data_IF_645960371131
#
_entry.id   IF_645960371131
#
_cell.length_a   1.000
_cell.length_b   1.000
_cell.length_c   1.000
_cell.angle_alpha   90.00
_cell.angle_beta   90.00
_cell.angle_gamma   90.00
#
_symmetry.space_group_name_H-M   'P 1'
#
loop_
_entity.id
_entity.type
_entity.pdbx_description
1 polymer ?
#
# COMPACT_ATOMS: atom_id res chain seq x y z
N UNK A 1 8.97 -25.73 16.75
CA UNK A 1 9.78 -24.76 16.02
C UNK A 1 8.44 -23.96 14.52
N UNK A 2 8.37 -22.87 15.61
CA UNK A 2 7.37 -22.50 14.78
C UNK A 2 8.23 -21.54 13.43
N UNK A 3 7.85 -21.67 12.24
CA UNK A 3 8.47 -20.71 11.83
C UNK A 3 7.97 -19.49 11.04
N UNK A 4 8.62 -18.18 11.42
CA UNK A 4 8.36 -16.80 11.42
C UNK A 4 8.34 -16.72 9.98
N UNK A 5 6.18 -16.16 9.74
CA UNK A 5 6.03 -15.57 8.49
C UNK A 5 6.50 -14.63 8.03
N UNK A 6 6.44 -14.50 6.63
CA UNK A 6 7.58 -13.68 5.79
C UNK A 6 6.52 -12.54 6.03
N UNK A 7 6.78 -11.09 7.05
CA UNK A 7 6.35 -9.76 7.20
C UNK A 7 6.78 -8.96 5.92
N UNK A 8 6.44 -9.22 4.32
CA UNK A 8 7.19 -9.31 3.72
C UNK A 8 5.81 -7.40 2.95
N UNK A 9 4.66 -8.11 3.56
CA UNK A 9 2.99 -7.22 2.51
C UNK A 9 3.00 -6.04 3.50
N UNK A 10 3.46 -5.47 4.61
CA UNK A 10 2.97 -4.87 5.14
C UNK A 10 4.20 -3.26 4.91
N UNK A 11 5.26 -3.97 3.99
CA UNK A 11 6.03 -2.32 3.71
C UNK A 11 5.09 -1.82 2.70
N UNK A 12 4.07 -2.31 1.57
CA UNK A 12 3.31 -1.27 0.55
C UNK A 12 2.10 -0.58 1.31
N UNK A 13 1.66 -0.96 2.54
CA UNK A 13 0.40 -0.21 3.19
C UNK A 13 0.72 1.49 3.35
N UNK A 14 1.71 2.11 3.76
CA UNK A 14 1.68 3.54 3.58
C UNK A 14 2.90 4.40 3.40
N UNK A 15 1.20 4.55 2.24
CA UNK A 15 2.12 5.98 1.33
C UNK A 15 1.52 7.05 2.20
N UNK A 16 2.47 7.87 3.21
CA UNK A 16 2.56 8.88 4.41
C UNK A 16 1.31 10.36 3.88
N UNK A 17 0.25 10.17 4.18
CA UNK A 17 -0.49 11.80 4.01
C UNK A 17 0.56 12.15 4.84
N UNK A 18 0.69 13.84 4.30
CA UNK A 18 1.51 14.54 4.67
C UNK A 18 1.48 14.95 6.23
N UNK A 19 2.61 13.87 6.92
CA UNK A 19 2.24 14.23 8.67
C UNK A 19 3.87 13.32 8.86
N UNK A 20 4.61 14.86 9.58
CA UNK A 20 6.05 14.10 10.25
C UNK A 20 6.54 12.90 10.11
N UNK A 21 7.46 12.43 9.32
CA UNK A 21 8.12 11.19 9.49
C UNK A 21 8.66 10.28 11.19
N UNK A 22 8.86 10.92 11.72
CA UNK A 22 9.59 10.73 13.01
C UNK A 22 8.98 9.74 13.51
N UNK A 23 7.95 8.96 13.77
CA UNK A 23 7.50 7.70 14.32
C UNK A 23 7.32 6.75 13.77
N UNK A 24 7.43 6.55 13.06
CA UNK A 24 7.61 5.89 11.35
C UNK A 24 8.81 5.04 11.18
N UNK A 25 9.83 5.87 10.99
CA UNK A 25 10.94 5.88 10.70
C UNK A 25 11.72 5.42 12.24
N UNK A 26 11.30 5.45 13.06
CA UNK A 26 11.64 5.00 14.43
C UNK A 26 11.47 3.56 14.62
N UNK A 27 10.06 3.41 14.19
CA UNK A 27 9.42 2.54 14.34
C UNK A 27 10.02 0.80 13.15
N UNK A 28 10.06 1.30 12.11
CA UNK A 28 11.12 0.34 11.18
C UNK A 28 12.77 0.39 11.83
N UNK A 29 13.15 1.27 12.47
CA UNK A 29 14.54 1.03 12.87
C UNK A 29 14.57 0.13 14.22
N UNK A 30 13.74 0.09 14.95
CA UNK A 30 13.40 -0.66 15.76
C UNK A 30 12.75 -2.31 15.83
N UNK A 31 12.56 -2.67 14.16
CA UNK A 31 12.28 -3.92 13.62
C UNK A 31 13.81 -4.02 12.81
N UNK A 32 15.01 -3.38 13.16
CA UNK A 32 15.83 -4.01 12.37
C UNK A 32 16.26 -3.14 10.75
N UNK A 33 14.88 -2.82 10.26
CA UNK A 33 14.78 -2.66 9.26
C UNK A 33 14.83 -1.14 8.76
N UNK A 34 16.29 -0.92 8.52
CA UNK A 34 16.95 0.66 8.25
C UNK A 34 16.26 0.57 6.65
N UNK A 35 15.85 1.43 6.14
CA UNK A 35 15.17 1.58 4.77
C UNK A 35 15.84 2.73 4.34
N UNK A 36 17.13 2.41 3.47
CA UNK A 36 17.77 3.71 3.00
C UNK A 36 17.23 4.76 2.22
N UNK A 37 17.07 5.92 2.06
CA UNK A 37 16.66 6.66 1.79
C UNK A 37 16.84 6.50 0.27
N UNK A 38 15.47 6.18 -0.73
CA UNK A 38 15.97 6.09 -1.94
C UNK A 38 16.23 7.56 -2.99
N UNK A 39 16.92 7.23 -3.98
CA UNK A 39 17.39 8.88 -3.98
C UNK A 39 17.74 8.31 -5.86
N UNK A 40 17.45 7.34 -6.11
CA UNK A 40 17.50 7.01 -7.59
C UNK A 40 16.58 5.71 -8.10
N UNK A 41 15.88 6.63 -8.72
CA UNK A 41 14.84 5.14 -9.45
C UNK A 41 14.99 5.33 -10.71
N UNK A 42 14.84 3.68 -11.50
CA UNK A 42 15.05 3.43 -12.59
C UNK A 42 13.30 3.05 -13.24
N UNK A 43 13.13 3.61 -14.02
CA UNK A 43 11.76 3.27 -14.53
C UNK A 43 12.14 2.50 -16.26
N UNK A 44 11.13 1.38 -16.50
CA UNK A 44 10.91 0.66 -17.18
C UNK A 44 9.81 0.51 -17.92
N UNK A 45 9.38 1.35 -19.10
CA UNK A 45 7.95 1.68 -20.19
C UNK A 45 7.94 3.32 -19.28
N UNK A 46 7.42 4.00 -20.45
CA UNK A 46 7.33 5.89 -20.25
C UNK A 46 5.88 5.58 -20.96
N UNK A 47 5.11 5.22 -20.14
CA UNK A 47 3.95 5.38 -20.51
C UNK A 47 3.36 6.61 -19.54
N UNK A 48 1.56 6.46 -19.24
CA UNK A 48 1.12 7.70 -18.16
C UNK A 48 1.09 7.53 -16.70
N UNK A 49 1.87 6.39 -16.31
CA UNK A 49 1.76 6.21 -15.07
C UNK A 49 3.19 6.42 -14.89
N UNK A 50 3.99 6.02 -15.51
CA UNK A 50 6.09 6.97 -15.67
C UNK A 50 6.02 8.41 -15.47
N UNK A 51 5.14 8.72 -16.27
CA UNK A 51 4.79 10.35 -16.43
C UNK A 51 4.49 10.97 -15.23
N UNK A 52 3.14 10.37 -14.49
CA UNK A 52 3.14 11.15 -12.87
C UNK A 52 3.99 10.48 -12.10
N UNK A 53 4.69 9.35 -11.77
CA UNK A 53 5.19 8.87 -11.09
C UNK A 53 6.18 9.63 -11.05
N UNK A 54 6.93 9.91 -12.09
CA UNK A 54 8.43 10.59 -12.38
C UNK A 54 8.53 11.97 -11.81
N UNK A 55 7.11 12.99 -12.25
CA UNK A 55 6.53 13.90 -11.36
C UNK A 55 6.45 14.45 -9.88
N UNK A 56 5.99 13.02 -9.73
CA UNK A 56 6.04 13.12 -7.77
C UNK A 56 7.73 13.12 -7.59
N UNK A 57 8.08 12.33 -7.79
CA UNK A 57 9.23 11.26 -7.26
C UNK A 57 10.22 13.06 -7.65
N UNK A 58 10.42 13.58 -8.80
CA UNK A 58 11.47 15.13 -9.10
C UNK A 58 11.14 16.29 -7.83
N UNK A 59 10.12 16.36 -7.68
CA UNK A 59 9.49 16.94 -6.26
C UNK A 59 9.69 16.44 -5.07
N UNK A 60 9.83 15.50 -4.56
CA UNK A 60 10.37 15.07 -3.38
C UNK A 60 12.45 15.06 -3.99
N UNK A 61 12.62 15.62 -5.01
CA UNK A 61 14.05 15.29 -5.17
C UNK A 61 14.57 13.99 -5.45
N UNK A 62 14.09 13.25 -5.89
CA UNK A 62 14.37 11.67 -6.24
C UNK A 62 14.87 11.55 -7.85
N UNK A 63 16.20 11.49 -7.93
CA UNK A 63 16.71 11.14 -9.63
C UNK A 63 15.85 10.02 -10.27
N UNK A 64 15.46 10.11 -11.42
CA UNK A 64 14.81 9.25 -12.16
C UNK A 64 15.33 9.18 -13.55
N UNK A 65 15.31 7.71 -14.25
CA UNK A 65 15.78 7.49 -15.45
C UNK A 65 14.97 6.51 -16.27
N UNK A 66 14.31 6.73 -17.17
CA UNK A 66 13.50 6.15 -18.24
C UNK A 66 13.66 5.46 -18.90
N UNK A 67 13.44 4.34 -18.87
CA UNK A 67 13.81 3.53 -20.57
C UNK A 67 12.73 3.08 -21.23
N UNK A 68 12.25 3.56 -22.55
CA UNK A 68 11.55 4.19 -23.37
C UNK A 68 11.81 3.40 -24.55
N UNK A 69 10.42 2.81 -25.05
CA UNK A 69 11.02 1.70 -26.85
C UNK A 69 10.71 2.80 -27.73
N UNK A 70 9.30 4.00 -27.71
CA UNK A 70 9.21 4.98 -28.52
C UNK A 70 9.86 6.13 -28.77
N UNK A 71 11.03 6.41 -30.12
CA UNK A 71 11.50 7.35 -29.83
C UNK A 71 10.39 8.80 -29.46
N UNK A 72 8.63 8.99 -30.10
CA UNK A 72 8.13 10.39 -30.17
C UNK A 72 7.84 10.04 -28.33
N UNK A 73 7.74 8.97 -27.42
CA UNK A 73 7.32 9.21 -26.32
C UNK A 73 8.30 9.79 -25.38
N UNK A 74 9.86 9.36 -26.15
CA UNK A 74 10.80 9.63 -25.37
C UNK A 74 10.92 11.37 -25.68
N UNK A 75 10.94 12.03 -26.50
CA UNK A 75 11.37 13.00 -27.13
C UNK A 75 9.87 14.43 -26.24
N UNK A 76 8.67 13.45 -26.18
CA UNK A 76 7.34 13.95 -25.64
C UNK A 76 7.91 13.76 -23.98
N UNK A 77 8.70 13.13 -23.17
CA UNK A 77 9.42 13.02 -21.63
C UNK A 77 9.94 13.78 -21.51
N UNK A 78 11.00 13.56 -22.80
CA UNK A 78 12.25 14.84 -22.36
C UNK A 78 11.48 15.91 -22.34
N UNK A 79 11.03 16.86 -23.30
CA UNK A 79 10.04 17.80 -23.32
C UNK A 79 9.72 18.52 -21.69
N UNK A 80 8.99 17.46 -21.40
CA UNK A 80 7.79 17.48 -20.10
C UNK A 80 8.21 17.33 -18.85
N UNK A 81 9.60 16.30 -18.69
CA UNK A 81 10.35 15.58 -17.38
C UNK A 81 11.39 15.99 -17.88
N UNK A 82 11.91 17.99 -17.27
CA UNK A 82 13.05 18.29 -17.31
C UNK A 82 14.62 17.72 -16.95
N UNK A 83 14.41 17.30 -15.70
CA UNK A 83 15.00 16.94 -14.26
C UNK A 83 15.19 15.28 -14.63
N UNK A 84 14.43 14.36 -15.00
CA UNK A 84 14.51 13.10 -15.97
C UNK A 84 15.60 12.79 -16.97
N UNK A 85 16.12 11.44 -16.86
CA UNK A 85 16.61 10.88 -18.05
C UNK A 85 16.36 10.12 -18.81
N UNK A 86 15.89 10.42 -20.17
CA UNK A 86 14.99 9.69 -20.51
C UNK A 86 16.00 9.05 -21.84
N UNK A 87 16.02 7.46 -21.66
CA UNK A 87 16.89 6.51 -22.89
C UNK A 87 15.94 6.03 -23.87
N UNK A 88 16.13 6.19 -24.88
CA UNK A 88 15.39 5.31 -26.33
C UNK A 88 15.84 4.36 -26.75
N UNK A 89 15.22 2.74 -25.51
CA UNK A 89 15.78 1.65 -25.99
C UNK A 89 14.62 0.83 -25.31
N UNK A 90 14.76 -0.78 -25.82
CA UNK A 90 13.97 -1.71 -25.19
C UNK A 90 14.34 -1.76 -23.97
N UNK A 91 13.54 -1.61 -22.86
CA UNK A 91 13.79 -2.14 -21.87
C UNK A 91 14.09 -3.83 -21.26
N UNK A 92 13.96 -5.05 -22.12
CA UNK A 92 14.05 -6.09 -21.73
C UNK A 92 15.29 -6.23 -22.35
N UNK A 93 16.47 -5.49 -23.38
CA UNK A 93 17.59 -6.02 -23.37
C UNK A 93 18.62 -5.59 -22.14
N UNK A 94 19.47 -6.34 -21.77
CA UNK A 94 19.92 -6.83 -20.44
C UNK A 94 21.63 -5.78 -20.25
N UNK A 95 21.91 -6.13 -21.75
CA UNK A 95 23.06 -5.46 -22.43
C UNK A 95 22.76 -3.49 -22.30
N UNK A 96 21.53 -2.88 -22.64
CA UNK A 96 21.26 -1.78 -22.31
C UNK A 96 21.08 -1.30 -20.64
N UNK A 97 20.33 -2.08 -20.08
CA UNK A 97 20.19 -1.86 -18.28
C UNK A 97 21.67 -1.91 -17.61
N UNK A 98 22.36 -2.90 -18.54
CA UNK A 98 23.80 -2.98 -18.03
C UNK A 98 24.23 -1.32 -18.31
N UNK A 99 24.30 -0.82 -19.40
CA UNK A 99 25.12 -0.01 -20.13
C UNK A 99 24.59 1.37 -19.03
N UNK A 100 23.18 1.22 -18.42
CA UNK A 100 22.82 2.64 -18.12
C UNK A 100 22.98 2.26 -16.38
N UNK A 101 23.86 1.30 -16.33
CA UNK A 101 24.14 1.41 -14.54
C UNK A 101 22.91 1.01 -13.79
N UNK A 102 21.50 0.18 -14.35
CA UNK A 102 20.84 0.06 -13.29
C UNK A 102 20.78 -0.89 -11.68
N UNK A 103 22.24 -1.54 -12.10
CA UNK A 103 22.43 -1.79 -9.91
C UNK A 103 22.65 -0.70 -9.38
N UNK A 104 22.98 0.82 -10.16
CA UNK A 104 23.33 1.98 -9.00
C UNK A 104 21.61 2.65 -8.57
N UNK A 105 21.06 1.73 -8.81
CA UNK A 105 19.27 2.89 -8.49
C UNK A 105 19.21 1.90 -7.02
N UNK A 106 18.29 2.42 -6.39
CA UNK A 106 17.75 2.10 -5.12
C UNK A 106 16.41 1.90 -5.43
N UNK A 107 15.38 1.93 -6.19
CA UNK A 107 14.65 1.25 -6.38
C UNK A 107 14.51 0.88 -8.48
N UNK A 108 13.55 0.09 -8.58
CA UNK A 108 13.21 -0.17 -9.89
C UNK A 108 11.84 -0.42 -10.32
N UNK A 109 11.34 -0.30 -11.49
CA UNK A 109 10.02 -0.11 -11.43
C UNK A 109 9.46 -0.70 -13.01
N UNK A 110 9.06 -1.61 -13.24
CA UNK A 110 8.82 -2.10 -14.79
C UNK A 110 7.00 -1.69 -14.79
N UNK A 111 7.06 -0.68 -15.84
CA UNK A 111 5.66 -0.19 -16.57
C UNK A 111 5.40 -0.22 -17.43
N UNK A 112 5.77 -1.23 -18.24
CA UNK A 112 5.39 -1.86 -19.59
C UNK A 112 3.80 -1.98 -19.85
N UNK A 113 3.61 -2.24 -21.09
CA UNK A 113 2.23 -2.74 -21.27
C UNK A 113 2.34 -4.38 -21.65
N UNK A 114 3.35 -5.13 -21.19
CA UNK A 114 3.30 -6.02 -21.34
C UNK A 114 3.72 -6.48 -20.03
N UNK A 115 2.60 -7.59 -19.34
CA UNK A 115 3.22 -8.49 -18.32
C UNK A 115 4.12 -8.93 -17.32
N UNK A 116 4.00 -9.87 -18.95
CA UNK A 116 5.88 -10.62 -19.04
C UNK A 116 6.82 -9.84 -19.28
N UNK A 117 7.17 -9.08 -19.88
CA UNK A 117 7.89 -8.58 -19.42
C UNK A 117 8.43 -7.82 -18.69
N UNK A 118 7.14 -6.80 -17.68
CA UNK A 118 7.42 -6.42 -16.67
C UNK A 118 7.82 -7.87 -15.59
N UNK A 119 7.10 -8.58 -15.20
CA UNK A 119 7.58 -9.65 -14.45
C UNK A 119 9.02 -10.27 -14.44
N UNK A 120 9.82 -10.35 -15.56
CA UNK A 120 11.14 -11.07 -16.24
C UNK A 120 12.36 -9.98 -15.89
N UNK A 121 11.97 -8.87 -16.35
CA UNK A 121 13.11 -7.32 -15.93
C UNK A 121 12.81 -7.15 -14.35
N UNK A 122 11.63 -7.15 -13.40
CA UNK A 122 12.16 -7.07 -12.52
C UNK A 122 12.65 -8.19 -11.35
N UNK A 123 12.51 -9.77 -12.21
CA UNK A 123 13.11 -10.98 -11.66
C UNK A 123 14.67 -10.37 -11.91
N UNK A 124 14.85 -9.67 -12.92
CA UNK A 124 16.53 -10.11 -13.59
C UNK A 124 16.98 -8.38 -12.39
N UNK A 125 16.37 -7.39 -11.89
CA UNK A 125 16.74 -6.28 -11.37
C UNK A 125 16.91 -6.56 -9.81
N UNK A 126 15.82 -7.93 -9.52
CA UNK A 126 16.11 -8.32 -8.02
C UNK A 126 17.31 -9.45 -8.28
N UNK A 127 17.63 -10.18 -9.37
CA UNK A 127 19.36 -10.80 -8.90
C UNK A 127 20.14 -9.79 -9.11
N UNK A 128 19.66 -8.97 -9.38
CA UNK A 128 21.08 -7.79 -9.49
C UNK A 128 21.23 -7.22 -8.28
N UNK A 129 20.66 -7.23 -7.01
CA UNK A 129 20.49 -7.10 -5.74
C UNK A 129 19.92 -5.54 -5.60
N UNK A 130 19.02 -4.83 -6.78
CA UNK A 130 17.83 -3.80 -6.34
C UNK A 130 17.50 -3.53 -5.06
N UNK A 131 17.65 -3.21 -4.15
CA UNK A 131 16.75 -2.93 -2.84
C UNK A 131 15.52 -3.03 -3.07
N UNK A 132 14.72 -2.42 -3.91
CA UNK A 132 13.46 -2.14 -4.34
C UNK A 132 13.12 -2.34 -5.43
N UNK A 133 12.15 -3.53 -5.72
CA UNK A 133 11.43 -3.81 -7.10
C UNK A 133 10.09 -3.73 -6.90
N UNK A 134 9.63 -3.51 -8.54
CA UNK A 134 8.17 -3.50 -8.34
C UNK A 134 7.71 -3.21 -9.72
N UNK A 135 6.94 -4.58 -9.94
CA UNK A 135 6.16 -4.61 -11.57
C UNK A 135 4.72 -4.45 -11.29
N UNK A 136 4.50 -3.74 -12.46
CA UNK A 136 3.08 -3.73 -12.93
C UNK A 136 2.76 -5.11 -13.58
N UNK A 137 1.31 -5.78 -13.18
CA UNK A 137 0.79 -6.65 -13.68
C UNK A 137 -0.64 -6.24 -13.84
N UNK A 138 -1.37 -6.69 -15.08
CA UNK A 138 -2.70 -6.32 -15.04
C UNK A 138 -3.27 -7.52 -14.98
N UNK A 139 -2.98 -8.72 -14.82
CA UNK A 139 -3.23 -10.15 -14.62
C UNK A 139 -2.84 -10.42 -13.43
N UNK A 140 -4.26 -11.05 -12.93
CA UNK A 140 -3.96 -11.55 -11.42
C UNK A 140 -3.58 -12.90 -11.10
N UNK A 141 -3.33 -13.55 -11.58
CA UNK A 141 -2.45 -14.96 -11.66
C UNK A 141 -0.95 -15.14 -11.99
N UNK A 142 -0.01 -13.53 -11.93
CA UNK A 142 0.77 -13.46 -12.22
C UNK A 142 1.31 -13.11 -11.13
N UNK A 143 0.71 -12.91 -10.13
CA UNK A 143 0.87 -12.37 -8.73
C UNK A 143 1.66 -13.04 -7.96
N UNK A 144 0.87 -14.43 -8.06
CA UNK A 144 1.18 -15.66 -7.49
C UNK A 144 2.54 -16.01 -7.56
N UNK A 145 2.85 -15.91 -9.20
CA UNK A 145 4.21 -16.00 -9.42
C UNK A 145 5.05 -15.62 -8.84
N UNK A 146 4.86 -14.48 -9.18
CA UNK A 146 6.13 -13.55 -9.16
C UNK A 146 6.04 -13.85 -7.37
N UNK A 147 5.38 -13.89 -6.45
CA UNK A 147 5.39 -13.67 -4.82
C UNK A 147 6.32 -14.95 -4.67
N UNK A 148 6.14 -16.11 -5.52
CA UNK A 148 6.90 -17.25 -5.81
C UNK A 148 8.22 -17.65 -5.97
N UNK A 149 8.69 -16.58 -6.72
CA UNK A 149 10.03 -16.21 -7.21
C UNK A 149 10.46 -15.23 -6.73
N UNK A 150 10.28 -14.54 -5.28
CA UNK A 150 10.40 -13.71 -4.59
C UNK A 150 10.34 -12.27 -4.56
N UNK A 151 9.37 -12.16 -5.52
CA UNK A 151 9.05 -10.77 -6.04
C UNK A 151 7.92 -9.74 -5.14
N UNK A 152 7.77 -9.29 -4.13
CA UNK A 152 7.18 -8.80 -3.12
C UNK A 152 6.29 -7.63 -3.50
N UNK A 153 6.30 -7.01 -4.65
CA UNK A 153 5.90 -5.92 -4.93
C UNK A 153 5.26 -5.88 -6.68
N UNK A 154 4.20 -6.42 -6.30
CA UNK A 154 3.52 -7.00 -7.59
C UNK A 154 2.17 -5.55 -7.58
N UNK A 155 1.69 -4.47 -8.76
CA UNK A 155 0.98 -3.70 -8.87
C UNK A 155 -0.01 -3.73 -10.03
N UNK A 156 -1.39 -4.13 -9.12
CA UNK A 156 -2.29 -3.89 -10.30
C UNK A 156 -2.84 -2.43 -10.55
N UNK A 157 -2.50 -1.41 -11.52
CA UNK A 157 -4.01 -0.31 -11.59
C UNK A 157 -4.53 -0.27 -11.69
N UNK A 158 -5.39 -1.51 -12.13
CA UNK A 158 -7.08 -1.73 -12.62
C UNK A 158 -7.65 -1.77 -11.08
N UNK A 159 -7.12 -3.11 -10.24
CA UNK A 159 -7.25 -3.28 -8.85
C UNK A 159 -7.42 -1.99 -7.92
N UNK A 160 -6.22 -1.45 -8.38
CA UNK A 160 -5.97 -0.35 -7.26
C UNK A 160 -7.06 1.03 -7.17
N UNK A 161 -7.26 0.98 -8.77
CA UNK A 161 -8.53 1.69 -9.22
C UNK A 161 -9.67 1.58 -8.64
N UNK A 162 -10.06 0.43 -8.94
CA UNK A 162 -11.56 -0.12 -8.41
C UNK A 162 -11.44 -0.35 -6.92
N UNK A 163 -10.57 -0.38 -6.35
CA UNK A 163 -10.69 -0.29 -4.66
C UNK A 163 -10.79 1.41 -4.30
N UNK A 164 -10.46 2.25 -4.82
CA UNK A 164 -10.58 3.44 -4.42
C UNK A 164 -12.22 3.94 -5.03
N UNK A 165 -12.30 3.40 -6.00
CA UNK A 165 -13.72 3.92 -5.92
C UNK A 165 -14.84 2.85 -5.10
N UNK A 166 -14.23 1.83 -5.06
CA UNK A 166 -15.08 1.34 -4.30
C UNK A 166 -15.13 1.81 -2.75
N UNK A 167 -14.20 2.17 -2.04
CA UNK A 167 -13.60 3.35 -1.00
C UNK A 167 -14.51 4.61 -0.89
N UNK A 168 -14.81 5.07 -2.09
CA UNK A 168 -15.76 6.63 -2.23
C UNK A 168 -17.25 5.72 -2.21
N UNK A 169 -17.37 4.94 -2.83
CA UNK A 169 -19.11 4.67 -3.22
C UNK A 169 -19.41 4.21 -1.68
N UNK A 170 -18.54 3.06 -0.76
CA UNK A 170 -18.62 2.95 0.43
C UNK A 170 -18.70 4.21 1.54
N UNK A 171 -18.05 5.05 1.34
CA UNK A 171 -17.76 6.62 2.18
C UNK A 171 -19.22 7.13 1.85
N UNK A 172 -20.06 6.91 0.81
CA UNK A 172 -21.20 7.81 -0.15
C UNK A 172 -22.46 7.47 0.68
N UNK A 173 -22.28 5.71 1.47
CA UNK A 173 -23.36 4.77 1.87
C UNK A 173 -23.40 5.23 3.59
N UNK A 174 -22.46 5.36 3.86
CA UNK A 174 -22.17 6.05 5.46
C UNK A 174 -21.84 7.62 6.29
N UNK A 175 -22.78 8.25 5.19
CA UNK A 175 -23.27 9.61 5.54
C UNK A 175 -24.17 9.76 6.85
N UNK A 176 -23.99 8.60 8.06
CA UNK A 176 -24.19 8.86 9.44
C UNK A 176 -23.33 8.40 10.32
N UNK A 177 -22.21 7.19 9.65
CA UNK A 177 -21.82 6.91 10.90
C UNK A 177 -19.79 7.31 10.77
N UNK A 178 -19.10 6.31 11.21
CA UNK A 178 -17.43 6.47 11.60
C UNK A 178 -17.35 6.94 9.99
N UNK A 179 -16.34 7.45 9.90
CA UNK A 179 -15.68 8.02 8.24
C UNK A 179 -14.74 6.67 8.07
N UNK A 180 -15.15 6.06 7.10
CA UNK A 180 -13.59 4.79 6.44
C UNK A 180 -12.38 5.59 5.62
N UNK A 181 -11.50 6.06 6.12
CA UNK A 181 -10.31 6.37 5.59
C UNK A 181 -10.02 5.80 4.68
N UNK A 182 -9.08 4.49 5.01
CA UNK A 182 -9.02 3.46 3.84
C UNK A 182 -9.22 2.27 3.99
N UNK A 183 -9.46 1.43 2.80
CA UNK A 183 -9.89 -0.20 2.91
C UNK A 183 -8.62 -0.90 1.72
N UNK A 184 -7.97 -1.51 2.70
CA UNK A 184 -6.74 -2.63 1.90
C UNK A 184 -7.16 -3.76 1.95
N UNK A 185 -7.18 -4.57 1.35
CA UNK A 185 -6.87 -6.27 1.01
C UNK A 185 -6.08 -6.72 1.06
N UNK A 186 -5.49 -7.61 2.43
CA UNK A 186 -4.12 -8.38 2.63
C UNK A 186 -4.87 -9.72 2.35
N UNK A 187 -3.47 -10.68 3.16
CA UNK A 187 -3.70 -11.74 2.61
C UNK A 187 -4.14 -12.79 1.22
N UNK A 188 -3.68 -12.11 0.19
CA UNK A 188 -4.37 -12.08 -0.77
C UNK A 188 -5.82 -11.89 -1.14
N UNK A 189 -6.18 -11.05 -0.67
CA UNK A 189 -7.64 -10.85 -0.81
C UNK A 189 -8.31 -11.86 0.13
N UNK A 190 -7.86 -12.29 1.47
CA UNK A 190 -8.75 -13.31 2.44
C UNK A 190 -9.18 -12.32 4.00
N UNK A 191 -8.38 -10.81 3.80
CA UNK A 191 -8.80 -10.16 4.80
C UNK A 191 -8.58 -8.77 4.39
N UNK A 192 -9.29 -7.94 5.08
CA UNK A 192 -9.59 -6.31 4.50
C UNK A 192 -8.68 -5.90 6.40
N UNK A 193 -8.09 -4.60 5.63
CA UNK A 193 -7.29 -3.82 6.43
C UNK A 193 -8.33 -2.17 6.39
N UNK A 194 -8.66 -2.20 7.28
CA UNK A 194 -10.24 -0.81 6.93
C UNK A 194 -9.55 0.26 8.04
N UNK A 195 -9.42 1.67 8.41
CA UNK A 195 -9.01 2.49 8.70
C UNK A 195 -10.42 3.60 9.17
N UNK A 196 -10.70 3.88 10.33
CA UNK A 196 -12.08 4.33 10.49
C UNK A 196 -11.52 5.81 11.76
N UNK A 197 -11.89 6.78 11.42
CA UNK A 197 -12.12 7.67 12.57
C UNK A 197 -13.18 7.42 13.71
N UNK A 198 -13.25 7.24 14.41
CA UNK A 198 -14.16 7.05 15.52
C UNK A 198 -14.99 9.11 15.90
N UNK A 199 -15.63 8.81 15.67
CA UNK A 199 -16.58 9.83 16.23
C UNK A 199 -17.80 10.17 16.89
N UNK A 200 -18.51 11.01 17.43
CA UNK A 200 -19.66 10.98 18.70
C UNK A 200 -20.75 9.63 18.20
N UNK A 201 -20.90 9.42 17.01
CA UNK A 201 -21.72 8.34 16.74
C UNK A 201 -21.03 6.95 17.49
N UNK A 202 -19.95 6.91 17.34
CA UNK A 202 -19.25 5.22 17.80
C UNK A 202 -19.25 5.07 19.30
N UNK A 203 -19.95 3.63 18.71
CA UNK A 203 -20.88 2.84 19.69
C UNK A 203 -19.47 2.71 21.07
N UNK A 204 -19.45 2.39 22.42
CA UNK A 204 -18.83 1.36 23.36
C UNK A 204 -16.94 2.54 23.20
N UNK A 205 -17.28 3.72 23.30
CA UNK A 205 -16.14 4.98 23.57
C UNK A 205 -16.02 4.80 24.40
N UNK A 206 -15.06 4.88 24.81
CA UNK A 206 -14.09 5.44 26.11
C UNK A 206 -14.33 4.15 27.08
N UNK A 207 -14.47 2.96 26.90
CA UNK A 207 -14.77 1.20 27.14
C UNK A 207 -13.84 0.35 26.73
N UNK A 208 -12.94 -0.41 28.13
CA UNK A 208 -11.73 -1.05 27.77
C UNK A 208 -12.06 -2.14 26.35
N UNK A 209 -11.13 -2.68 25.58
CA UNK A 209 -11.22 -3.43 24.98
C UNK A 209 -11.51 -4.79 25.20
N UNK A 210 -11.41 -4.86 26.39
CA UNK A 210 -11.50 -6.16 27.06
C UNK A 210 -12.77 -6.69 27.51
N UNK A 211 -13.68 -5.67 27.77
CA UNK A 211 -14.70 -5.26 27.83
C UNK A 211 -16.10 -5.35 26.64
N UNK A 212 -15.46 -5.27 25.50
CA UNK A 212 -16.42 -5.42 24.21
C UNK A 212 -16.09 -6.71 23.57
N UNK A 213 -17.34 -6.92 23.13
CA UNK A 213 -17.52 -8.49 22.17
C UNK A 213 -17.14 -8.06 20.60
N UNK A 214 -16.20 -8.31 20.43
CA UNK A 214 -16.06 -7.88 18.79
C UNK A 214 -16.25 -9.41 17.77
N UNK A 215 -17.12 -8.65 16.71
CA UNK A 215 -17.68 -10.12 16.19
C UNK A 215 -16.27 -11.16 15.54
N UNK A 216 -16.69 -12.05 15.36
CA UNK A 216 -15.84 -13.51 14.87
C UNK A 216 -14.65 -12.85 13.63
N UNK A 217 -13.86 -13.02 13.91
CA UNK A 217 -12.78 -12.83 12.85
C UNK A 217 -12.42 -11.27 12.39
N UNK A 218 -12.43 -10.34 13.74
CA UNK A 218 -12.50 -8.78 13.63
C UNK A 218 -10.95 -8.68 14.72
N UNK A 219 -10.26 -7.76 14.06
CA UNK A 219 -9.02 -7.59 15.23
C UNK A 219 -8.96 -6.15 15.02
N UNK A 220 -9.11 -5.18 16.23
CA UNK A 220 -8.14 -4.17 16.24
C UNK A 220 -6.96 -3.90 16.31
N UNK A 221 -6.02 -3.67 15.21
CA UNK A 221 -4.42 -3.83 15.17
C UNK A 221 -4.05 -2.91 15.69
N UNK A 222 -4.46 -1.40 15.41
CA UNK A 222 -3.91 0.04 15.91
C UNK A 222 -4.98 1.01 16.38
N UNK A 223 -4.60 1.88 16.90
CA UNK A 223 -5.14 3.29 17.49
C UNK A 223 -4.23 3.75 17.23
N UNK A 224 -4.25 5.21 16.61
CA UNK A 224 -3.90 6.52 16.73
C UNK A 224 -4.18 7.25 17.65
N UNK A 225 -3.80 7.45 19.03
CA UNK A 225 -4.38 8.74 19.44
C UNK A 225 -3.82 9.56 19.54
N UNK A 226 -4.05 10.75 19.19
CA UNK A 226 -3.55 12.05 19.39
C UNK A 226 -2.08 12.69 18.61
N UNK A 227 -2.62 11.64 17.71
CA UNK A 227 -0.89 11.50 16.57
C UNK A 227 -0.11 10.43 17.48
N UNK A 228 -0.52 9.24 17.85
CA UNK A 228 0.59 8.56 19.07
C UNK A 228 -0.14 7.03 18.01
N UNK A 229 0.41 6.49 17.23
CA UNK A 229 0.72 4.59 17.14
C UNK A 229 0.57 4.44 18.40
N UNK A 230 0.04 3.72 18.41
CA UNK A 230 -0.59 2.51 19.73
C UNK A 230 -1.39 0.95 19.28
N UNK A 231 -0.09 -0.18 19.37
CA UNK A 231 -0.35 -1.16 19.39
C UNK A 231 -1.63 -1.74 20.58
N UNK A 232 -3.35 -1.68 20.50
CA UNK A 232 -4.36 -1.44 21.53
C UNK A 232 -3.81 -2.95 22.54
N UNK A 233 -3.79 -3.10 23.07
CA UNK A 233 -4.50 -4.54 24.12
C UNK A 233 -6.13 -3.83 25.21
N UNK A 234 -6.10 -5.25 26.11
CA UNK A 234 -7.17 -4.81 26.47
C UNK A 234 -7.42 -3.55 27.47
N UNK A 235 -7.02 -3.05 28.36
CA UNK A 235 -7.20 -1.81 28.93
C UNK A 235 -7.32 -0.59 27.48
N UNK A 236 -6.87 -0.57 26.43
CA UNK A 236 -6.73 0.48 25.60
C UNK A 236 -8.68 0.70 25.37
N UNK A 237 -8.60 1.88 25.13
CA UNK A 237 -10.20 2.30 25.08
C UNK A 237 -10.43 3.43 23.31
N UNK A 238 -11.53 3.06 22.33
CA UNK A 238 -11.56 4.02 21.75
C UNK A 238 -12.03 4.98 22.08
N UNK A 239 -11.30 6.76 21.76
CA UNK A 239 -11.92 8.13 22.04
C UNK A 239 -12.17 8.49 20.92
N UNK A 240 -13.45 9.48 20.98
CA UNK A 240 -13.66 10.36 20.00
C UNK A 240 -12.32 10.70 19.31
N UNK A 241 -12.08 10.88 17.61
CA UNK A 241 -11.01 11.54 17.09
C UNK A 241 -9.90 10.89 16.85
N UNK A 242 -10.00 9.09 17.66
CA UNK A 242 -8.99 8.29 17.39
C UNK A 242 -9.20 7.73 16.28
N UNK A 243 -7.84 7.62 15.06
CA UNK A 243 -7.78 6.51 13.82
C UNK A 243 -7.82 5.18 14.61
N UNK A 244 -8.79 4.47 14.28
CA UNK A 244 -8.80 2.91 14.60
C UNK A 244 -8.82 1.93 13.00
N UNK A 245 -7.19 1.30 13.08
CA UNK A 245 -6.93 0.26 12.19
C UNK A 245 -7.83 -1.07 12.14
N UNK A 246 -8.95 -1.75 11.48
CA UNK A 246 -9.73 -3.03 12.23
C UNK A 246 -8.96 -3.96 11.20
N UNK A 247 -8.38 -5.18 11.44
CA UNK A 247 -8.11 -6.27 10.61
C UNK A 247 -9.78 -7.22 10.75
N UNK A 248 -10.14 -7.24 9.29
CA UNK A 248 -11.38 -8.71 9.54
C UNK A 248 -11.00 -8.92 8.28
N UNK A 249 -11.46 -10.46 8.28
CA UNK A 249 -12.05 -11.72 7.39
C UNK A 249 -13.55 -11.71 7.05
N UNK A 250 -13.99 -10.46 7.43
CA UNK A 250 -15.53 -10.86 6.67
C UNK A 250 -15.43 -9.62 6.15
N UNK A 251 -16.34 -9.61 4.78
CA UNK A 251 -16.07 -8.37 3.90
C UNK A 251 -17.49 -7.84 4.21
N UNK A 252 -17.45 -6.34 4.07
CA UNK A 252 -18.50 -5.59 4.38
C UNK A 252 -18.35 -4.98 5.15
N UNK A 253 -17.77 -4.42 5.98
CA UNK A 253 -17.61 -3.65 6.99
C UNK A 253 -17.59 -2.27 6.61
N UNK A 254 -18.79 -1.73 6.83
CA UNK A 254 -19.00 -0.11 6.58
C UNK A 254 -18.79 0.99 7.32
N UNK A 255 -18.85 0.46 8.91
CA UNK A 255 -18.65 1.61 10.00
C UNK A 255 -18.07 0.90 10.88
N UNK A 256 -17.59 2.15 11.73
CA UNK A 256 -17.04 1.20 12.95
C UNK A 256 -17.48 0.22 14.20
N UNK A 257 -19.28 0.92 13.92
CA UNK A 257 -20.00 0.22 14.86
C UNK A 257 -20.13 -1.29 14.29
N UNK A 258 -19.80 -1.57 13.14
CA UNK A 258 -20.32 -3.14 12.45
C UNK A 258 -19.16 -3.83 13.32
N UNK A 259 -18.27 -3.78 13.82
CA UNK A 259 -17.31 -4.71 14.34
C UNK A 259 -17.61 -5.24 15.83
N UNK A 260 -18.31 -4.37 16.23
CA UNK A 260 -19.39 -4.93 17.44
C UNK A 260 -20.30 -6.08 17.39
N UNK A 261 -20.59 -6.83 18.23
CA UNK A 261 -21.69 -7.66 18.52
C UNK A 261 -22.84 -6.78 19.23
N UNK A 262 -24.41 -7.02 18.15
CA UNK A 262 -25.32 -6.60 18.67
C UNK A 262 -25.67 -6.90 20.30
N UNK A 263 -25.86 -5.82 21.11
CA UNK A 263 -26.28 -6.17 22.57
C UNK A 263 -27.49 -6.76 22.38
N UNK A 264 -27.99 -8.26 22.61
CA UNK A 264 -28.85 -8.64 22.99
C UNK A 264 -30.13 -7.98 23.57
N UNK A 265 -30.02 -6.62 23.64
CA UNK A 265 -30.71 -6.01 24.59
C UNK A 265 -32.25 -5.47 23.93
N UNK A 266 -32.15 -5.20 22.78
CA UNK A 266 -33.67 -5.07 22.03
C UNK A 266 -34.57 -5.60 21.45
N UNK A 267 -34.67 -7.11 21.76
CA UNK A 267 -35.72 -8.21 21.15
C UNK A 267 -36.59 -8.80 22.66
N UNK A 268 -36.78 -7.99 23.43
CA UNK A 268 -37.41 -7.67 24.88
C UNK A 268 -38.55 -6.63 24.87
N UNK A 269 -39.07 -6.37 23.97
CA UNK A 269 -40.28 -5.19 24.07
C UNK A 269 -41.50 -5.17 23.04
N UNK A 270 -42.03 -6.37 22.86
CA UNK A 270 -43.85 -6.19 22.59
C UNK A 270 -44.28 -7.72 22.86
N UNK A 271 -45.08 -7.76 24.23
CA UNK A 271 -45.95 -8.18 24.13
C UNK A 271 -46.90 -7.86 25.00
#
# INVERSE_FOLDING_TARGET
MRTPMPLGSVSCLMIPGEGKPTGLTAFFRLLGRHNPRCRNVFLVGGGRIAHYLTAILERLGIHVKIIERSLDRCRHLSEVLPKATVICGDGTDQELLEEEDVTASDAFVALTDRDEDNLIISLYAMQQGIPKVVAKSNRQNYAGIAHAAGLDSVISPKLLTAGQILQVVRGMQNSKGSVMNALYKIADGHAEAMEFVANATTRNRDTPLRELRLKPGILGAVLVHQGRIVIPDGSSSIAAGDTVIVISRNHGILDLNDIFEDSLLELGGDA
#
